data_IF_203611488971
#
_entry.id   IF_203611488971
#
_cell.length_a   1.000
_cell.length_b   1.000
_cell.length_c   1.000
_cell.angle_alpha   90.00
_cell.angle_beta   90.00
_cell.angle_gamma   90.00
#
_symmetry.space_group_name_H-M   'P 1'
#
loop_
_entity.id
_entity.type
_entity.pdbx_description
1 polymer ?
#
# COMPACT_ATOMS: atom_id res chain seq x y z
N UNK A 1 4.19 -15.52 -14.87
CA UNK A 1 3.18 -15.79 -15.31
C UNK A 1 2.54 -17.07 -14.54
N UNK A 2 1.75 -17.26 -14.41
CA UNK A 2 0.93 -18.64 -13.59
C UNK A 2 -0.26 -19.00 -14.86
N UNK A 3 0.07 -20.77 -14.79
CA UNK A 3 -0.32 -21.26 -15.93
C UNK A 3 -1.49 -23.01 -15.52
N UNK A 4 -2.00 -23.10 -16.35
CA UNK A 4 -2.59 -24.14 -16.04
C UNK A 4 -2.30 -25.13 -17.53
N UNK A 5 -1.56 -26.34 -16.83
CA UNK A 5 -1.50 -27.06 -18.11
C UNK A 5 -2.90 -27.96 -18.79
N UNK A 6 -3.23 -27.70 -19.67
CA UNK A 6 -4.44 -27.91 -20.73
C UNK A 6 -4.11 -29.38 -21.36
N UNK A 7 -2.58 -29.73 -21.82
CA UNK A 7 -2.19 -30.69 -22.59
C UNK A 7 -1.65 -30.11 -23.95
N UNK A 8 -1.33 -31.21 -24.88
CA UNK A 8 -0.95 -30.49 -25.85
C UNK A 8 -0.21 -29.62 -26.47
N UNK A 9 0.86 -28.98 -25.22
CA UNK A 9 1.69 -27.89 -25.55
C UNK A 9 0.62 -26.66 -25.27
N UNK A 10 -1.16 -26.41 -25.06
CA UNK A 10 -1.91 -25.78 -24.39
C UNK A 10 -1.42 -25.19 -22.90
N UNK A 11 -1.20 -23.79 -22.71
CA UNK A 11 -1.45 -23.24 -21.34
C UNK A 11 -2.10 -22.66 -21.06
N UNK A 12 -3.29 -22.54 -20.45
CA UNK A 12 -4.44 -21.58 -19.79
C UNK A 12 -3.93 -20.77 -18.76
N UNK A 13 -3.50 -18.97 -18.91
CA UNK A 13 -2.83 -18.39 -18.46
C UNK A 13 -3.69 -17.86 -16.87
N UNK A 14 -3.64 -17.68 -16.00
CA UNK A 14 -4.54 -17.79 -14.85
C UNK A 14 -3.79 -16.83 -14.43
N UNK A 15 -2.28 -16.17 -14.57
CA UNK A 15 -2.10 -15.21 -13.95
C UNK A 15 -1.09 -14.10 -15.03
N UNK A 16 -1.35 -12.69 -15.43
CA UNK A 16 -0.53 -12.41 -16.31
C UNK A 16 -0.83 -11.84 -17.58
N UNK A 17 -2.12 -12.28 -17.53
CA UNK A 17 -3.32 -12.04 -18.93
C UNK A 17 -2.91 -10.88 -19.45
N UNK A 18 -3.19 -9.93 -18.66
CA UNK A 18 -2.59 -8.29 -19.00
C UNK A 18 -0.78 -8.51 -19.55
N UNK A 19 -0.10 -9.05 -18.61
CA UNK A 19 1.19 -8.39 -19.25
C UNK A 19 1.92 -9.42 -20.36
N UNK A 20 1.04 -10.56 -20.64
CA UNK A 20 1.03 -11.30 -22.00
C UNK A 20 0.41 -10.82 -23.15
N UNK A 21 -0.80 -9.82 -22.72
CA UNK A 21 -0.87 -8.97 -23.72
C UNK A 21 -0.47 -8.24 -24.68
N UNK A 22 -0.21 -7.16 -23.68
CA UNK A 22 1.18 -6.22 -23.24
C UNK A 22 2.16 -6.50 -24.25
N UNK A 23 3.11 -7.56 -24.11
CA UNK A 23 4.15 -8.07 -24.69
C UNK A 23 3.41 -8.58 -26.25
N UNK A 24 2.78 -9.10 -26.40
CA UNK A 24 2.06 -9.48 -27.45
C UNK A 24 1.81 -8.24 -28.72
N UNK A 25 0.53 -7.71 -27.76
CA UNK A 25 0.96 -6.10 -28.75
C UNK A 25 1.97 -5.53 -29.34
N UNK A 26 2.85 -5.39 -28.64
CA UNK A 26 4.46 -4.91 -28.65
C UNK A 26 5.52 -5.95 -29.23
N UNK A 27 5.31 -7.01 -29.39
CA UNK A 27 5.95 -7.71 -30.28
C UNK A 27 5.50 -8.11 -31.92
N UNK A 28 3.95 -7.57 -31.82
CA UNK A 28 2.91 -7.27 -32.87
C UNK A 28 3.28 -6.26 -33.93
N UNK A 29 3.40 -4.69 -33.10
CA UNK A 29 3.72 -3.65 -33.98
C UNK A 29 5.37 -3.65 -34.20
N UNK A 30 6.44 -3.94 -33.54
CA UNK A 30 7.86 -4.18 -33.73
C UNK A 30 8.18 -4.79 -35.24
N UNK A 31 6.89 -6.20 -35.34
CA UNK A 31 6.38 -7.09 -36.35
C UNK A 31 6.58 -5.98 -37.57
N UNK A 32 5.62 -5.57 -37.41
CA UNK A 32 4.79 -4.01 -38.20
C UNK A 32 5.64 -3.79 -38.99
N UNK A 33 6.96 -2.79 -37.79
CA UNK A 33 7.52 -2.08 -38.20
C UNK A 33 9.05 -2.22 -39.34
N UNK A 34 9.00 -3.39 -38.88
CA UNK A 34 10.15 -4.06 -39.46
C UNK A 34 9.62 -4.91 -41.06
N UNK A 35 8.63 -4.89 -40.94
CA UNK A 35 8.28 -5.66 -43.00
C UNK A 35 7.76 -4.13 -43.26
N UNK A 36 8.02 -3.01 -42.80
CA UNK A 36 7.07 -1.42 -43.93
C UNK A 36 8.37 -0.74 -44.49
N UNK A 37 9.44 -1.23 -44.18
CA UNK A 37 10.53 -0.46 -44.56
C UNK A 37 10.80 0.89 -44.52
N UNK A 38 10.46 1.43 -43.31
CA UNK A 38 10.49 2.25 -42.50
C UNK A 38 12.03 2.97 -42.23
N UNK A 39 12.38 4.08 -42.58
CA UNK A 39 13.72 4.18 -42.97
C UNK A 39 14.49 4.30 -41.62
N UNK A 40 14.01 4.54 -40.45
CA UNK A 40 14.76 4.43 -39.25
C UNK A 40 14.50 2.84 -38.36
N UNK A 41 14.00 2.11 -38.94
CA UNK A 41 14.15 0.78 -37.66
C UNK A 41 14.66 0.07 -39.31
N UNK A 42 16.01 -0.29 -39.00
CA UNK A 42 16.71 -1.43 -39.73
C UNK A 42 16.07 -2.91 -39.22
N UNK A 43 16.23 -4.10 -40.33
CA UNK A 43 15.80 -5.28 -40.28
C UNK A 43 16.22 -6.03 -38.52
N UNK A 44 14.69 -6.71 -38.01
CA UNK A 44 14.84 -7.32 -36.83
C UNK A 44 14.25 -8.17 -37.08
N UNK A 45 15.27 -8.84 -36.99
CA UNK A 45 15.34 -10.41 -37.13
C UNK A 45 14.28 -11.27 -36.00
N UNK A 46 12.67 -10.79 -36.59
CA UNK A 46 11.25 -11.94 -35.59
C UNK A 46 11.20 -12.97 -36.58
N UNK A 47 11.66 -13.86 -36.86
CA UNK A 47 11.03 -15.06 -37.52
C UNK A 47 10.67 -16.31 -36.79
N UNK A 48 11.42 -16.15 -35.68
CA UNK A 48 10.09 -16.63 -34.30
C UNK A 48 8.76 -16.76 -34.03
N UNK A 49 8.30 -14.93 -34.65
CA UNK A 49 6.73 -15.02 -34.53
C UNK A 49 5.83 -15.01 -35.51
N UNK A 50 6.13 -15.82 -36.65
CA UNK A 50 4.75 -16.57 -37.03
C UNK A 50 3.85 -16.68 -36.92
N UNK A 51 3.71 -17.06 -35.79
CA UNK A 51 2.10 -17.31 -35.16
C UNK A 51 2.09 -16.31 -33.85
N UNK A 52 0.81 -15.63 -34.10
CA UNK A 52 0.36 -15.34 -32.84
C UNK A 52 -0.14 -16.47 -31.31
N UNK A 53 0.80 -16.62 -30.39
CA UNK A 53 0.27 -17.49 -29.41
C UNK A 53 -0.53 -17.21 -28.23
N UNK A 54 -0.95 -16.60 -28.46
CA UNK A 54 -2.23 -15.83 -27.73
C UNK A 54 -3.78 -16.39 -28.29
N UNK A 55 -4.44 -16.82 -27.44
CA UNK A 55 -5.67 -17.09 -27.71
C UNK A 55 -7.10 -16.52 -26.34
N UNK A 56 -8.30 -16.01 -26.80
CA UNK A 56 -9.12 -16.14 -26.01
C UNK A 56 -9.92 -17.07 -26.34
N UNK A 57 -10.44 -17.13 -25.21
CA UNK A 57 -11.83 -18.27 -24.97
C UNK A 57 -13.15 -17.68 -24.88
N UNK A 58 -13.34 -16.73 -24.11
CA UNK A 58 -14.73 -16.29 -23.60
C UNK A 58 -14.56 -15.06 -24.67
N UNK A 59 -13.34 -14.36 -25.87
CA UNK A 59 -13.76 -13.02 -25.84
C UNK A 59 -13.32 -13.11 -27.57
N UNK A 60 -14.39 -13.41 -27.97
CA UNK A 60 -14.26 -13.90 -29.55
C UNK A 60 -13.93 -12.01 -30.61
N UNK A 61 -14.58 -11.09 -29.34
CA UNK A 61 -14.20 -9.70 -30.60
C UNK A 61 -12.84 -9.53 -29.87
N UNK A 62 -12.11 -9.74 -28.73
CA UNK A 62 -10.74 -9.55 -28.58
C UNK A 62 -9.61 -10.65 -29.26
N UNK A 63 -9.98 -11.62 -30.04
CA UNK A 63 -9.99 -12.43 -29.89
C UNK A 63 -9.21 -11.78 -31.77
N UNK A 64 -10.37 -11.36 -32.17
CA UNK A 64 -10.44 -11.32 -34.02
C UNK A 64 -10.11 -9.78 -33.69
N UNK A 65 -9.74 -8.66 -33.22
CA UNK A 65 -9.00 -7.67 -32.90
C UNK A 65 -7.47 -7.72 -32.97
N UNK A 66 -6.61 -8.23 -32.07
CA UNK A 66 -5.40 -9.19 -31.93
C UNK A 66 -4.65 -9.87 -33.10
N UNK A 67 -5.72 -10.62 -33.79
CA UNK A 67 -5.66 -11.37 -35.30
C UNK A 67 -5.39 -10.16 -35.94
N UNK A 68 -6.64 -9.11 -36.02
CA UNK A 68 -6.42 -7.92 -37.14
C UNK A 68 -4.86 -7.08 -37.00
N UNK A 69 -4.65 -6.95 -35.74
CA UNK A 69 -3.26 -6.00 -35.43
C UNK A 69 -2.36 -7.27 -35.98
N UNK A 70 -2.10 -8.44 -35.82
CA UNK A 70 -0.86 -9.18 -36.13
C UNK A 70 -0.84 -9.12 -37.54
N UNK A 71 -1.81 -9.60 -37.91
CA UNK A 71 -2.06 -9.26 -39.85
C UNK A 71 -1.89 -8.25 -40.06
N UNK A 72 -1.72 -7.15 -39.72
CA UNK A 72 -1.67 -5.90 -40.09
C UNK A 72 -2.81 -5.24 -41.21
N UNK A 73 -3.79 -5.67 -40.39
CA UNK A 73 -4.99 -5.49 -41.25
C UNK A 73 -6.57 -4.70 -40.31
N UNK A 74 -5.42 -3.81 -39.54
CA UNK A 74 -6.15 -2.95 -38.66
C UNK A 74 -7.08 -1.85 -38.82
N UNK A 75 -7.14 -1.62 -40.31
CA UNK A 75 -7.66 -0.79 -41.26
C UNK A 75 -9.04 -1.44 -41.70
N UNK A 76 -9.44 -2.90 -41.71
CA UNK A 76 -10.40 -3.51 -42.12
C UNK A 76 -10.99 -3.99 -40.80
N UNK A 77 -10.67 -3.73 -40.12
CA UNK A 77 -11.92 -3.40 -38.53
C UNK A 77 -12.87 -2.24 -38.70
N UNK A 78 -14.24 -2.84 -38.75
CA UNK A 78 -15.62 -2.03 -38.68
C UNK A 78 -15.17 -1.32 -37.12
N UNK A 79 -14.80 0.03 -36.75
CA UNK A 79 -14.65 0.25 -35.20
C UNK A 79 -15.87 0.95 -34.97
N UNK A 80 -17.06 1.08 -35.79
CA UNK A 80 -18.41 1.62 -35.68
C UNK A 80 -19.63 0.26 -35.15
N UNK A 81 -19.19 -0.74 -35.10
CA UNK A 81 -19.56 -2.17 -34.51
C UNK A 81 -18.73 -2.42 -33.30
N UNK A 82 -19.76 -2.19 -32.54
CA UNK A 82 -18.82 -2.74 -30.78
C UNK A 82 -19.18 -4.23 -30.89
N UNK A 83 -20.26 -5.04 -31.46
CA UNK A 83 -19.99 -6.43 -31.95
C UNK A 83 -19.12 -6.92 -32.44
N UNK A 84 -17.81 -6.67 -33.31
CA UNK A 84 -16.94 -6.84 -33.65
C UNK A 84 -15.58 -6.65 -33.64
N UNK A 85 -15.28 -5.61 -32.71
CA UNK A 85 -13.79 -5.52 -32.50
C UNK A 85 -13.61 -5.07 -31.32
N UNK A 86 -12.49 -4.98 -30.26
CA UNK A 86 -12.40 -4.86 -28.82
C UNK A 86 -11.50 -3.56 -28.68
N UNK A 87 -12.40 -2.49 -28.58
CA UNK A 87 -12.16 -0.80 -28.13
C UNK A 87 -10.83 -0.76 -27.49
N UNK A 88 -10.87 -1.68 -26.23
CA UNK A 88 -9.54 -1.50 -25.45
C UNK A 88 -8.64 -1.94 -26.27
N UNK A 89 -8.41 -3.23 -26.77
CA UNK A 89 -7.23 -3.68 -27.16
C UNK A 89 -6.71 -2.89 -27.73
N UNK A 90 -7.58 -2.29 -29.06
CA UNK A 90 -7.28 -1.31 -29.99
C UNK A 90 -6.48 -0.25 -29.22
N UNK A 91 -7.12 0.71 -28.76
CA UNK A 91 -6.43 1.81 -27.87
C UNK A 91 -5.34 1.22 -27.38
N UNK A 92 -4.98 0.50 -26.52
CA UNK A 92 -3.44 -0.55 -25.98
C UNK A 92 -3.06 -0.31 -27.05
N UNK A 93 -3.11 -0.70 -27.99
CA UNK A 93 -1.92 -0.69 -29.80
C UNK A 93 -1.95 0.90 -30.14
N UNK A 94 -2.82 1.63 -30.15
CA UNK A 94 -2.64 3.06 -30.51
C UNK A 94 -1.76 3.45 -29.32
N UNK A 95 -1.70 3.26 -28.26
CA UNK A 95 -0.81 3.40 -27.53
C UNK A 95 0.71 3.35 -27.05
N UNK A 96 1.06 1.69 -27.48
CA UNK A 96 2.02 1.61 -28.28
C UNK A 96 2.77 2.52 -29.27
N UNK A 97 2.07 2.59 -30.36
CA UNK A 97 2.42 3.41 -31.61
C UNK A 97 2.91 4.34 -31.29
N UNK A 98 2.44 5.20 -29.86
CA UNK A 98 2.51 6.61 -29.33
C UNK A 98 3.44 6.74 -28.87
N UNK A 99 3.56 6.10 -27.67
CA UNK A 99 4.66 6.16 -26.76
C UNK A 99 5.77 5.66 -26.59
N UNK A 100 6.29 4.46 -27.47
CA UNK A 100 7.34 3.26 -28.12
C UNK A 100 8.17 4.43 -28.29
N UNK A 101 8.26 5.19 -29.55
CA UNK A 101 8.81 6.06 -30.86
C UNK A 101 9.62 6.98 -29.73
N UNK A 102 8.38 8.09 -28.75
CA UNK A 102 8.68 8.96 -27.64
C UNK A 102 9.78 8.25 -26.74
N UNK A 103 9.63 7.63 -25.80
CA UNK A 103 10.32 6.73 -25.28
C UNK A 103 11.84 6.34 -25.89
N UNK A 104 12.15 5.95 -26.76
CA UNK A 104 13.10 5.20 -27.52
C UNK A 104 14.26 6.84 -28.11
N UNK A 105 13.11 7.48 -28.39
CA UNK A 105 13.92 9.24 -28.37
C UNK A 105 14.45 9.89 -27.44
N UNK A 106 13.67 9.91 -26.38
CA UNK A 106 13.90 10.28 -25.10
C UNK A 106 15.05 9.54 -24.36
N UNK A 107 15.13 8.69 -24.43
CA UNK A 107 16.47 7.52 -23.79
C UNK A 107 17.42 7.00 -24.81
N UNK A 108 17.45 8.13 -26.05
CA UNK A 108 18.50 7.64 -27.36
C UNK A 108 18.82 5.82 -27.27
N UNK A 109 18.18 5.19 -27.61
CA UNK A 109 18.10 3.92 -27.49
C UNK A 109 17.58 3.78 -29.17
N UNK A 110 18.47 2.73 -29.90
CA UNK A 110 17.69 2.36 -31.34
C UNK A 110 16.78 1.14 -31.21
N UNK A 111 15.26 1.51 -32.05
CA UNK A 111 14.73 0.79 -32.10
C UNK A 111 15.36 -1.00 -32.19
N UNK A 112 15.89 -1.41 -32.60
CA UNK A 112 16.98 -2.90 -33.13
C UNK A 112 17.37 -3.07 -31.53
N UNK A 113 18.09 -2.38 -30.69
CA UNK A 113 18.36 -2.49 -29.38
C UNK A 113 17.69 -2.78 -28.47
N UNK A 114 16.62 -2.11 -28.56
CA UNK A 114 15.61 -2.56 -27.72
C UNK A 114 15.00 -3.92 -28.35
N UNK A 115 14.54 -4.09 -29.15
CA UNK A 115 13.83 -5.49 -29.56
C UNK A 115 14.71 -6.73 -29.45
N UNK A 116 16.07 -6.25 -29.47
CA UNK A 116 16.89 -7.28 -29.19
C UNK A 116 17.16 -7.53 -27.18
N UNK A 117 16.81 -6.88 -26.54
CA UNK A 117 16.83 -6.80 -25.25
C UNK A 117 15.65 -7.21 -24.72
N UNK A 118 14.15 -7.20 -25.46
CA UNK A 118 13.06 -7.14 -25.60
C UNK A 118 12.91 -8.64 -25.25
N UNK A 119 13.55 -9.34 -27.25
CA UNK A 119 13.60 -10.79 -27.52
C UNK A 119 14.35 -11.74 -26.68
N UNK A 120 15.64 -11.08 -26.49
CA UNK A 120 16.58 -12.31 -25.76
C UNK A 120 17.19 -11.78 -24.67
N UNK A 121 16.62 -10.62 -24.00
CA UNK A 121 17.24 -10.76 -22.24
C UNK A 121 16.07 -10.71 -21.48
N UNK A 122 14.77 -10.44 -22.15
CA UNK A 122 13.50 -9.97 -20.68
C UNK A 122 13.25 -11.94 -20.91
N UNK A 123 13.17 -12.23 -19.54
CA UNK A 123 12.66 -13.84 -19.08
C UNK A 123 10.97 -13.60 -18.41
N UNK A 124 10.54 -14.97 -18.68
CA UNK A 124 9.52 -15.04 -18.25
C UNK A 124 9.35 -16.34 -17.87
N UNK A 125 9.25 -16.26 -16.50
CA UNK A 125 9.08 -17.31 -15.38
C UNK A 125 7.52 -17.47 -15.43
N UNK A 126 7.41 -19.01 -16.08
CA UNK A 126 6.28 -19.83 -16.38
C UNK A 126 6.04 -20.76 -15.10
N UNK A 127 5.30 -20.82 -14.47
CA UNK A 127 4.77 -21.28 -13.23
C UNK A 127 3.60 -22.50 -13.53
N UNK A 128 3.51 -23.60 -13.64
CA UNK A 128 2.63 -24.35 -13.80
C UNK A 128 2.01 -24.75 -12.28
N UNK A 129 0.66 -24.34 -12.33
CA UNK A 129 0.22 -25.19 -10.90
C UNK A 129 -0.10 -26.61 -10.79
N UNK A 130 -0.60 -26.71 -10.44
CA UNK A 130 -0.91 -28.94 -10.22
C UNK A 130 -2.48 -29.02 -10.51
N UNK A 131 -2.46 -30.01 -11.39
CA UNK A 131 -3.76 -30.53 -12.27
C UNK A 131 -4.85 -30.73 -11.20
N UNK A 132 -4.53 -30.85 -9.89
CA UNK A 132 -6.01 -30.89 -8.84
C UNK A 132 -6.01 -29.26 -8.14
N UNK A 133 -5.51 -28.33 -8.67
CA UNK A 133 -5.52 -26.73 -8.28
C UNK A 133 -7.19 -26.46 -9.10
N UNK A 134 -8.11 -25.73 -7.65
CA UNK A 134 -9.13 -25.40 -7.94
C UNK A 134 -8.78 -24.04 -8.93
N UNK A 135 -8.75 -23.72 -10.48
CA UNK A 135 -8.55 -22.61 -10.36
C UNK A 135 -9.22 -21.32 -10.16
N UNK A 136 -10.23 -21.39 -9.98
CA UNK A 136 -11.38 -20.17 -9.12
C UNK A 136 -10.94 -20.09 -8.10
N UNK A 137 -10.75 -20.83 -7.63
CA UNK A 137 -9.92 -20.36 -5.70
C UNK A 137 -8.83 -19.90 -6.05
N UNK A 138 -7.85 -20.48 -6.37
CA UNK A 138 -6.59 -19.85 -6.80
C UNK A 138 -6.43 -18.03 -7.37
N UNK A 139 -7.32 -18.31 -8.42
CA UNK A 139 -7.04 -17.17 -8.94
C UNK A 139 -7.79 -15.61 -8.07
N UNK A 140 -8.69 -16.11 -6.94
CA UNK A 140 -9.27 -15.83 -6.36
C UNK A 140 -8.27 -14.87 -4.74
N UNK A 141 -7.32 -15.79 -4.34
CA UNK A 141 -6.74 -16.29 -3.79
C UNK A 141 -5.15 -15.62 -4.24
N UNK A 142 -4.95 -15.24 -5.26
CA UNK A 142 -4.07 -14.57 -5.91
C UNK A 142 -4.07 -13.20 -6.11
N UNK A 143 -5.18 -12.87 -6.66
CA UNK A 143 -6.03 -11.38 -6.94
C UNK A 143 -5.89 -10.60 -5.83
N UNK A 144 -5.76 -11.54 -4.15
CA UNK A 144 -6.43 -10.78 -3.15
C UNK A 144 -4.72 -10.95 -2.39
N UNK A 145 -3.56 -11.12 -3.12
CA UNK A 145 -2.55 -11.78 -2.16
C UNK A 145 -1.25 -10.84 -2.75
N UNK A 146 -1.24 -10.12 -3.94
CA UNK A 146 -0.69 -9.53 -4.63
C UNK A 146 -0.45 -7.68 -3.90
N UNK A 147 -0.55 -7.69 -3.03
CA UNK A 147 -0.14 -6.21 -2.23
C UNK A 147 1.39 -6.13 -2.36
N UNK A 148 1.94 -4.88 -3.80
CA UNK A 148 2.57 -4.62 -3.94
C UNK A 148 3.63 -4.21 -2.47
N UNK A 149 4.64 -3.97 -1.65
CA UNK A 149 5.42 -4.00 -1.30
C UNK A 149 4.92 -2.39 -0.74
N UNK A 150 4.15 -1.89 0.38
CA UNK A 150 4.02 -0.75 0.09
C UNK A 150 5.38 -0.17 1.02
N UNK A 151 5.38 1.52 0.09
CA UNK A 151 6.79 2.43 0.12
C UNK A 151 6.71 2.64 2.13
N UNK A 152 6.36 2.60 2.68
CA UNK A 152 6.20 2.42 4.09
C UNK A 152 7.04 1.41 4.53
N UNK A 153 6.71 0.01 3.83
CA UNK A 153 7.42 -1.33 4.53
C UNK A 153 8.62 -1.66 4.06
N UNK A 154 8.98 -0.97 2.78
CA UNK A 154 10.52 -0.53 2.52
C UNK A 154 11.05 0.36 3.66
N UNK A 155 10.55 1.38 4.19
CA UNK A 155 10.86 2.42 4.80
C UNK A 155 11.67 1.63 6.43
N UNK A 156 10.74 0.90 7.19
CA UNK A 156 10.47 0.16 7.97
C UNK A 156 11.34 -0.58 8.13
N UNK A 157 11.66 -1.28 6.94
CA UNK A 157 12.62 -2.43 6.67
C UNK A 157 14.37 -1.51 6.72
N UNK A 158 14.13 -0.65 6.19
CA UNK A 158 15.78 0.34 6.33
C UNK A 158 15.77 0.84 7.77
N UNK A 159 14.58 1.09 8.60
CA UNK A 159 15.12 1.25 9.68
C UNK A 159 15.47 0.20 11.07
N UNK A 160 14.98 -0.83 10.41
CA UNK A 160 15.49 -2.34 11.16
C UNK A 160 16.71 -2.70 10.77
N UNK A 161 17.03 -2.17 9.73
CA UNK A 161 18.74 -2.56 9.38
C UNK A 161 19.67 -1.72 10.00
N UNK A 162 19.27 -0.69 10.65
CA UNK A 162 19.85 0.14 11.19
C UNK A 162 20.02 0.37 12.51
N UNK A 163 18.93 -0.81 12.96
CA UNK A 163 18.34 -1.35 14.52
C UNK A 163 19.24 -2.60 14.68
N UNK A 164 19.87 -3.14 13.94
CA UNK A 164 20.23 -4.54 14.12
C UNK A 164 20.97 -5.27 15.04
N UNK A 165 21.82 -4.34 15.66
CA UNK A 165 22.68 -4.73 16.54
C UNK A 165 21.55 -4.58 18.39
N UNK A 166 20.46 -4.01 18.00
CA UNK A 166 19.73 -3.78 18.94
C UNK A 166 17.94 -4.26 18.91
N UNK A 167 18.19 -5.46 19.01
CA UNK A 167 16.85 -6.16 19.08
C UNK A 167 15.88 -5.78 20.20
N UNK A 168 15.90 -5.14 20.79
CA UNK A 168 14.83 -4.74 22.28
C UNK A 168 13.98 -3.59 21.12
N UNK A 169 15.10 -2.31 20.37
CA UNK A 169 14.68 -1.63 19.66
C UNK A 169 13.94 -1.77 18.53
N UNK A 170 14.17 -3.09 17.94
CA UNK A 170 13.72 -3.52 16.28
C UNK A 170 11.97 -3.74 17.26
N UNK A 171 12.23 -4.43 18.26
CA UNK A 171 10.80 -5.07 18.64
C UNK A 171 9.96 -3.97 18.82
N UNK A 172 10.65 -2.63 19.68
CA UNK A 172 9.89 -1.46 20.39
C UNK A 172 9.60 -0.90 18.66
N UNK A 173 10.14 -0.36 17.68
CA UNK A 173 10.03 0.02 16.49
C UNK A 173 8.86 -0.73 15.69
N UNK A 174 9.18 -2.37 16.02
CA UNK A 174 8.06 -3.34 14.86
C UNK A 174 6.78 -2.61 15.45
N UNK A 175 6.58 -3.12 16.74
CA UNK A 175 4.90 -3.10 17.78
C UNK A 175 4.66 -1.75 17.61
N UNK A 176 4.98 -0.72 17.94
CA UNK A 176 4.44 0.75 17.58
C UNK A 176 4.53 1.27 15.72
N UNK A 177 4.74 0.80 15.02
CA UNK A 177 5.02 0.96 13.35
C UNK A 177 3.74 -0.03 13.38
N UNK A 178 3.37 -1.29 13.39
CA UNK A 178 1.78 -1.71 13.57
C UNK A 178 0.76 -1.14 13.98
N UNK A 179 1.10 -0.72 15.08
CA UNK A 179 0.01 0.15 16.08
C UNK A 179 -0.23 1.51 15.54
N UNK A 180 0.65 1.96 14.73
CA UNK A 180 0.53 3.43 14.16
C UNK A 180 -0.02 3.45 12.55
N UNK A 181 0.28 1.96 11.92
CA UNK A 181 0.16 1.74 10.44
C UNK A 181 -1.77 1.60 10.20
N UNK A 182 -2.40 0.94 11.26
CA UNK A 182 -3.65 0.67 11.42
C UNK A 182 -4.11 3.07 11.84
N UNK A 183 -4.38 3.07 10.61
CA UNK A 183 -5.28 4.36 10.80
C UNK A 183 -6.50 4.51 10.85
N UNK A 184 -7.16 3.64 10.79
CA UNK A 184 -8.47 3.30 11.01
C UNK A 184 -8.55 3.31 12.88
N UNK A 185 -7.69 2.52 13.13
CA UNK A 185 -7.98 2.24 14.50
C UNK A 185 -7.39 3.19 15.33
N UNK A 186 -7.93 3.30 17.12
CA UNK A 186 -7.03 3.95 17.99
C UNK A 186 -6.07 3.57 18.71
N UNK A 187 -4.40 4.25 18.40
CA UNK A 187 -3.36 3.43 18.57
C UNK A 187 -3.26 2.65 19.83
N UNK A 188 -4.00 3.06 20.77
CA UNK A 188 -3.93 1.90 21.81
C UNK A 188 -4.56 0.80 21.83
N UNK A 189 -5.03 0.91 20.62
CA UNK A 189 -5.72 -0.44 20.49
C UNK A 189 -4.77 -1.70 19.70
N UNK A 190 -3.57 -1.04 19.40
CA UNK A 190 -1.96 -2.17 18.99
C UNK A 190 -1.36 -2.36 20.01
N UNK A 191 -1.79 -2.29 21.12
CA UNK A 191 -1.04 -2.55 22.32
C UNK A 191 -1.86 -3.67 23.55
N UNK A 192 -0.98 -4.66 23.92
CA UNK A 192 -1.60 -5.20 25.01
C UNK A 192 -2.46 -4.75 25.83
N UNK A 193 -3.29 -5.24 26.64
CA UNK A 193 -4.02 -4.40 27.90
C UNK A 193 -2.91 -4.02 29.35
N UNK A 194 -1.28 -4.40 29.25
CA UNK A 194 -0.76 -4.68 30.43
C UNK A 194 0.43 -3.09 29.69
N UNK A 195 0.81 -3.66 28.56
CA UNK A 195 1.33 -2.13 27.71
C UNK A 195 0.46 -0.78 27.29
N UNK A 196 -1.04 -1.03 26.98
CA UNK A 196 -1.55 0.03 27.36
C UNK A 196 -1.95 0.62 28.58
N UNK A 197 -1.98 -0.31 29.46
CA UNK A 197 -2.14 0.32 30.97
C UNK A 197 -0.90 1.34 31.33
N UNK A 198 0.80 0.51 30.94
CA UNK A 198 1.57 1.53 30.84
C UNK A 198 2.13 2.68 30.16
N UNK A 199 1.93 2.79 29.08
CA UNK A 199 1.83 3.73 28.32
C UNK A 199 0.95 5.11 28.06
N UNK A 200 -0.54 4.56 28.13
CA UNK A 200 -1.57 5.30 27.75
C UNK A 200 -2.57 5.93 29.54
N UNK A 201 -1.88 4.93 30.40
CA UNK A 201 -2.53 4.71 31.93
C UNK A 201 -3.72 4.48 32.19
N UNK A 202 -2.98 3.32 32.91
CA UNK A 202 -4.30 2.52 33.75
C UNK A 202 -5.26 2.93 34.15
N UNK A 203 -5.68 4.51 34.22
CA UNK A 203 -7.14 4.77 34.90
C UNK A 203 -7.87 4.98 33.81
N UNK A 204 -7.76 5.88 32.31
CA UNK A 204 -8.42 6.20 31.50
C UNK A 204 -8.09 5.47 29.65
N UNK A 205 -6.70 5.35 29.54
CA UNK A 205 -5.88 5.15 28.42
C UNK A 205 -6.03 6.62 27.46
N UNK A 206 -6.50 7.30 28.38
CA UNK A 206 -6.56 8.86 27.94
C UNK A 206 -5.16 9.81 27.63
N UNK A 207 -3.83 9.61 28.00
CA UNK A 207 -2.48 10.12 28.80
C UNK A 207 -1.83 9.30 28.28
N UNK A 208 -0.57 10.21 27.54
CA UNK A 208 0.33 9.58 27.10
C UNK A 208 1.50 9.84 28.51
N UNK A 209 1.71 8.62 28.96
CA UNK A 209 3.02 8.84 30.47
C UNK A 209 4.06 8.33 30.15
N UNK A 210 4.65 8.44 28.90
CA UNK A 210 5.98 8.38 28.74
C UNK A 210 6.41 9.60 27.76
N UNK A 211 7.74 9.86 28.14
CA UNK A 211 8.53 11.21 27.43
C UNK A 211 9.39 10.57 26.47
N UNK A 212 10.10 9.45 26.42
CA UNK A 212 11.20 9.36 25.34
C UNK A 212 11.18 7.78 24.91
N UNK A 213 11.51 7.82 24.03
CA UNK A 213 11.69 6.00 23.03
C UNK A 213 12.86 5.26 24.11
N UNK A 214 13.31 5.87 25.38
CA UNK A 214 13.92 4.61 26.28
C UNK A 214 12.82 4.38 27.54
N UNK A 215 11.82 5.23 27.64
CA UNK A 215 11.16 5.37 28.59
C UNK A 215 9.89 3.88 27.78
N UNK A 216 9.66 4.36 26.95
CA UNK A 216 8.78 3.34 25.97
C UNK A 216 9.26 2.37 25.63
N UNK A 217 10.58 1.62 25.46
CA UNK A 217 11.36 0.41 25.39
C UNK A 217 11.14 -0.08 26.80
N UNK A 218 11.65 0.21 28.06
CA UNK A 218 11.25 0.02 29.63
C UNK A 218 9.85 -0.16 29.38
N UNK A 219 9.20 0.07 28.90
CA UNK A 219 7.36 -0.11 29.21
C UNK A 219 7.07 -1.04 28.69
N UNK A 220 7.17 -1.58 27.28
CA UNK A 220 7.26 -2.97 26.49
C UNK A 220 8.33 -4.14 26.83
N UNK A 221 9.29 -3.66 27.37
CA UNK A 221 10.33 -5.16 27.63
C UNK A 221 9.80 -5.26 29.05
N UNK A 222 8.72 -5.18 29.84
CA UNK A 222 8.60 -5.70 30.79
C UNK A 222 7.84 -6.86 30.62
N UNK A 223 8.47 -7.89 31.45
CA UNK A 223 7.99 -9.55 31.01
C UNK A 223 7.01 -8.86 31.75
N UNK A 224 5.32 -9.45 31.47
CA UNK A 224 4.16 -9.52 32.01
C UNK A 224 4.36 -11.20 32.38
N UNK A 225 4.35 -11.07 33.80
CA UNK A 225 3.93 -12.07 34.27
C UNK A 225 2.90 -13.31 34.00
N UNK A 226 3.41 -13.81 32.42
CA UNK A 226 2.74 -15.08 32.26
C UNK A 226 3.71 -15.35 31.07
N UNK A 227 4.40 -16.83 31.11
CA UNK A 227 4.71 -18.03 30.19
C UNK A 227 6.39 -16.88 29.79
N UNK A 228 7.37 -18.03 29.71
CA UNK A 228 8.60 -18.23 30.05
C UNK A 228 9.31 -17.69 28.89
N UNK A 229 10.33 -17.00 29.18
CA UNK A 229 11.55 -17.51 28.75
C UNK A 229 11.93 -18.45 28.17
N UNK A 230 11.83 -19.26 26.70
CA UNK A 230 12.31 -19.95 26.69
C UNK A 230 12.75 -19.70 25.10
N UNK A 231 14.01 -19.85 24.32
CA UNK A 231 14.42 -19.63 23.83
C UNK A 231 14.23 -21.04 23.08
N UNK A 232 12.88 -21.12 21.92
CA UNK A 232 12.31 -22.08 21.24
C UNK A 232 12.39 -21.31 19.78
N UNK A 233 13.52 -22.36 18.96
CA UNK A 233 13.46 -22.45 17.53
C UNK A 233 11.82 -22.75 17.11
N UNK A 234 11.09 -21.71 17.47
CA UNK A 234 9.47 -21.77 16.64
C UNK A 234 9.65 -22.19 15.48
N UNK A 235 9.31 -23.47 14.92
CA UNK A 235 8.89 -24.13 13.77
C UNK A 235 7.80 -22.95 12.73
N UNK A 236 7.95 -23.10 11.90
CA UNK A 236 7.20 -22.50 10.71
C UNK A 236 5.82 -22.56 10.83
N UNK A 237 5.49 -23.64 11.66
CA UNK A 237 4.38 -24.63 11.28
C UNK A 237 3.65 -24.00 12.45
N UNK A 238 4.32 -24.05 13.62
CA UNK A 238 3.94 -23.02 15.17
C UNK A 238 3.54 -21.88 15.15
N UNK A 239 4.78 -20.80 14.04
CA UNK A 239 4.20 -19.78 13.86
C UNK A 239 2.69 -19.29 13.22
N UNK A 240 2.75 -20.51 11.54
CA UNK A 240 1.35 -20.20 11.49
C UNK A 240 -0.14 -21.07 11.74
N UNK A 241 0.54 -21.70 12.73
CA UNK A 241 -0.70 -22.23 14.08
C UNK A 241 -1.06 -21.17 14.62
N UNK A 242 -0.90 -20.19 15.03
CA UNK A 242 -0.83 -18.99 15.62
C UNK A 242 -0.79 -18.02 14.98
N UNK A 243 -0.58 -18.04 14.07
CA UNK A 243 -1.32 -16.69 12.81
C UNK A 243 -2.63 -17.22 12.44
N UNK A 244 -2.91 -18.54 12.38
CA UNK A 244 -4.50 -18.78 11.95
C UNK A 244 -5.45 -18.71 13.53
N UNK A 245 -5.07 -18.68 14.63
CA UNK A 245 -5.63 -18.43 15.93
C UNK A 245 -5.66 -16.74 16.55
N UNK A 246 -4.90 -15.86 15.38
CA UNK A 246 -5.20 -14.70 15.97
C UNK A 246 -5.80 -14.02 14.62
N UNK A 247 -6.44 -14.23 14.16
CA UNK A 247 -7.81 -14.22 13.37
C UNK A 247 -8.59 -13.48 14.01
N UNK A 248 -8.92 -13.14 15.08
CA UNK A 248 -9.92 -12.27 15.55
C UNK A 248 -10.91 -11.85 14.67
N UNK A 249 -12.28 -12.46 14.46
CA UNK A 249 -13.30 -11.99 13.36
C UNK A 249 -13.85 -10.63 14.30
N UNK A 250 -13.51 -10.12 15.64
CA UNK A 250 -13.92 -8.93 15.95
C UNK A 250 -12.79 -7.69 15.97
N UNK A 251 -11.87 -7.93 15.49
CA UNK A 251 -11.16 -6.93 15.03
C UNK A 251 -11.81 -5.92 13.93
N UNK A 252 -12.23 -6.82 12.67
CA UNK A 252 -12.80 -6.37 11.59
C UNK A 252 -13.77 -5.55 11.71
N UNK A 253 -15.13 -5.71 13.08
CA UNK A 253 -16.02 -4.88 13.27
C UNK A 253 -14.82 -3.51 13.87
N UNK A 254 -14.27 -2.96 14.54
CA UNK A 254 -13.82 -2.07 14.84
C UNK A 254 -12.66 -1.33 13.53
N UNK A 255 -12.76 -1.81 12.76
CA UNK A 255 -11.31 -1.48 11.44
C UNK A 255 -12.52 -0.60 10.55
N UNK A 256 -14.06 -1.17 10.86
CA UNK A 256 -14.81 -0.71 9.41
C UNK A 256 -15.54 1.00 10.15
N UNK A 257 -15.37 1.13 11.43
CA UNK A 257 -16.38 1.87 12.07
C UNK A 257 -15.77 3.27 11.89
N UNK A 258 -13.80 3.35 11.72
CA UNK A 258 -13.80 4.65 11.62
C UNK A 258 -12.58 4.76 10.00
N UNK A 259 -12.84 6.42 9.44
CA UNK A 259 -11.97 5.65 7.99
C UNK A 259 -11.24 7.52 8.43
N UNK A 260 -10.16 7.23 8.21
CA UNK A 260 -8.90 8.27 8.58
C UNK A 260 -9.02 9.25 6.84
N UNK A 261 -8.95 10.31 7.58
CA UNK A 261 -8.72 11.52 6.30
C UNK A 261 -7.12 12.01 5.92
N UNK A 262 -6.34 10.67 6.48
CA UNK A 262 -4.86 11.21 5.99
C UNK A 262 -4.46 9.30 5.86
N UNK A 263 -3.86 9.34 4.68
CA UNK A 263 -3.18 7.62 4.41
C UNK A 263 -1.74 7.75 5.19
N UNK A 264 -1.28 6.31 5.77
CA UNK A 264 0.25 6.37 6.63
C UNK A 264 1.30 6.30 5.89
N UNK A 265 1.76 6.36 4.98
CA UNK A 265 2.74 7.36 4.19
C UNK A 265 2.55 8.69 4.11
N UNK A 266 1.50 9.28 4.38
CA UNK A 266 1.80 10.76 4.05
C UNK A 266 1.57 11.34 5.71
N UNK A 267 1.10 10.34 6.84
CA UNK A 267 1.05 10.47 8.02
C UNK A 267 2.69 10.67 8.48
N UNK A 268 3.69 9.59 8.03
CA UNK A 268 4.79 9.47 8.42
C UNK A 268 5.72 10.56 7.96
N UNK A 269 5.39 11.44 6.81
CA UNK A 269 6.47 12.86 6.79
C UNK A 269 5.43 13.21 7.52
N UNK A 270 4.60 14.25 7.91
CA UNK A 270 3.81 14.48 9.12
C UNK A 270 4.71 14.77 10.36
N UNK A 271 4.92 13.36 10.78
CA UNK A 271 5.52 12.90 11.93
C UNK A 271 7.03 13.72 11.76
N UNK A 272 7.65 13.35 10.88
CA UNK A 272 9.07 14.03 9.86
C UNK A 272 9.06 15.03 10.09
N UNK A 273 7.97 15.56 9.57
CA UNK A 273 8.17 17.56 9.47
C UNK A 273 7.85 17.82 11.19
N UNK A 274 6.76 17.50 11.89
CA UNK A 274 7.20 17.81 13.31
C UNK A 274 8.54 17.79 13.96
N UNK A 275 9.02 17.04 13.82
CA UNK A 275 10.30 16.65 14.39
C UNK A 275 11.56 17.26 14.17
N UNK A 276 11.42 17.55 12.66
CA UNK A 276 12.89 18.04 11.87
C UNK A 276 12.36 19.88 12.24
N UNK A 277 10.87 20.51 12.55
CA UNK A 277 10.52 21.68 12.16
C UNK A 277 10.52 22.07 11.06
N UNK A 278 10.96 21.84 9.77
CA UNK A 278 11.39 21.95 8.24
C UNK A 278 10.21 21.82 7.81
N UNK A 279 10.17 22.65 6.48
CA UNK A 279 9.14 22.43 5.89
C UNK A 279 9.05 21.49 4.74
N UNK A 280 8.84 20.23 5.03
CA UNK A 280 9.18 19.17 4.00
C UNK A 280 7.43 19.26 3.12
N UNK A 281 8.14 18.73 2.05
CA UNK A 281 6.90 18.66 1.01
C UNK A 281 6.36 17.03 1.35
N UNK A 282 4.78 16.99 1.50
CA UNK A 282 4.07 16.00 1.97
C UNK A 282 3.88 15.54 0.86
N UNK A 283 4.36 14.97 -0.37
CA UNK A 283 4.03 13.97 -1.13
C UNK A 283 4.57 12.98 -1.17
N UNK A 284 4.04 11.60 -0.32
CA UNK A 284 4.62 9.96 -0.61
C UNK A 284 4.83 9.72 -1.48
N UNK A 285 4.78 10.29 -2.46
CA UNK A 285 5.75 9.82 -3.47
C UNK A 285 7.10 9.88 -3.17
N UNK A 286 7.69 10.96 -2.70
CA UNK A 286 9.35 11.20 -2.02
C UNK A 286 9.42 10.71 -0.91
N UNK A 287 8.67 9.93 0.29
CA UNK A 287 8.73 9.41 1.25
C UNK A 287 10.28 8.58 1.56
N UNK A 288 10.35 7.93 0.63
CA UNK A 288 11.79 7.09 0.96
C UNK A 288 12.93 8.37 0.58
N UNK A 289 12.80 9.00 -0.42
CA UNK A 289 13.77 10.25 -0.95
C UNK A 289 13.82 11.49 0.93
N UNK A 290 12.59 11.83 1.15
CA UNK A 290 12.75 12.67 2.25
C UNK A 290 13.32 11.92 3.27
N UNK A 291 13.46 10.94 3.59
CA UNK A 291 13.65 10.13 4.74
C UNK A 291 15.21 9.89 4.79
N UNK A 292 15.65 9.35 3.43
CA UNK A 292 16.95 9.38 3.28
C UNK A 292 18.01 10.89 3.22
N UNK A 293 17.17 11.79 3.18
CA UNK A 293 17.80 13.47 3.44
C UNK A 293 18.03 13.87 5.10
N UNK A 294 16.67 13.01 5.66
CA UNK A 294 16.33 14.04 6.95
C UNK A 294 16.72 12.61 8.25
N UNK A 295 16.71 11.56 7.80
CA UNK A 295 17.17 10.51 8.96
C UNK A 295 18.26 9.51 8.44
N UNK A 296 18.47 9.08 7.16
CA UNK A 296 19.66 8.10 6.76
C UNK A 296 21.09 8.72 6.61
N UNK A 297 21.07 9.91 6.10
CA UNK A 297 22.35 10.62 5.59
C UNK A 297 23.15 11.80 6.59
N UNK A 298 22.37 11.07 8.09
CA UNK A 298 22.87 11.98 9.52
C UNK A 298 23.99 11.02 10.45
N UNK A 299 24.43 11.98 10.80
CA UNK A 299 26.07 11.01 11.52
C UNK A 299 25.31 10.12 12.79
N UNK A 300 23.98 10.65 13.55
CA UNK A 300 23.06 10.17 14.56
C UNK A 300 21.95 9.47 14.01
N UNK A 301 22.21 8.17 13.10
CA UNK A 301 20.81 7.86 12.24
C UNK A 301 20.23 6.90 13.38
N UNK A 302 20.65 6.31 14.05
CA UNK A 302 20.28 5.74 14.84
C UNK A 302 19.17 6.26 15.55
N UNK A 303 19.54 7.12 16.67
CA UNK A 303 19.00 8.21 17.39
C UNK A 303 18.12 8.85 16.77
N UNK A 304 18.34 9.27 15.76
CA UNK A 304 16.90 9.87 14.83
C UNK A 304 16.09 9.10 14.82
N UNK A 305 16.20 7.79 14.02
CA UNK A 305 15.32 6.56 14.17
C UNK A 305 14.41 6.27 15.37
N UNK A 306 15.67 6.45 16.82
CA UNK A 306 14.84 6.39 18.04
C UNK A 306 13.56 7.18 18.51
N UNK A 307 14.37 8.43 17.95
CA UNK A 307 13.16 9.87 18.46
C UNK A 307 12.12 9.82 17.38
N UNK A 308 12.22 9.21 16.10
CA UNK A 308 11.45 9.30 15.24
C UNK A 308 9.98 8.06 15.44
N UNK A 309 10.58 7.28 15.95
CA UNK A 309 9.28 5.96 16.44
C UNK A 309 8.85 6.40 17.57
N UNK A 310 9.37 7.08 18.65
CA UNK A 310 8.59 7.97 19.68
C UNK A 310 7.88 9.11 18.96
N UNK A 311 8.00 9.57 18.31
CA UNK A 311 7.43 10.90 17.74
C UNK A 311 5.84 10.01 16.93
N UNK A 312 6.26 9.21 16.35
CA UNK A 312 5.23 8.56 15.59
C UNK A 312 4.16 7.83 16.46
N UNK A 313 4.58 7.45 17.69
CA UNK A 313 3.53 7.35 18.75
C UNK A 313 3.00 8.35 19.26
N UNK A 314 3.40 9.51 19.74
CA UNK A 314 2.91 10.56 19.85
C UNK A 314 2.41 11.25 19.20
N UNK A 315 2.29 11.54 18.24
CA UNK A 315 1.59 12.05 16.77
C UNK A 315 0.37 11.45 16.53
N UNK A 316 0.51 10.08 16.41
CA UNK A 316 -0.67 9.26 16.70
C UNK A 316 -1.50 9.59 17.49
N UNK A 317 -1.34 9.41 18.75
CA UNK A 317 -2.21 9.73 19.68
C UNK A 317 -2.73 10.68 19.69
N UNK A 318 -1.99 11.91 19.49
CA UNK A 318 -2.51 12.60 19.29
C UNK A 318 -3.76 13.14 17.94
N UNK A 319 -3.34 12.95 17.29
CA UNK A 319 -4.15 12.25 16.16
C UNK A 319 -5.44 11.77 16.26
N UNK A 320 -5.30 11.10 16.77
CA UNK A 320 -6.11 10.03 17.45
C UNK A 320 -7.33 11.07 18.29
N UNK A 321 -7.03 11.56 19.08
CA UNK A 321 -7.21 12.55 19.92
C UNK A 321 -8.36 13.96 19.47
N UNK A 322 -7.41 14.90 18.61
CA UNK A 322 -7.78 15.71 18.05
C UNK A 322 -8.15 16.32 16.55
N UNK A 323 -8.01 15.06 15.65
CA UNK A 323 -7.94 14.98 14.09
C UNK A 323 -9.44 14.01 13.62
N UNK A 324 -10.34 15.03 12.93
CA UNK A 324 -11.56 14.49 12.84
C UNK A 324 -11.26 13.21 11.89
N UNK A 325 -12.29 12.16 12.19
CA UNK A 325 -12.61 11.05 11.53
C UNK A 325 -13.94 10.79 11.15
N UNK A 326 -13.93 10.37 9.45
CA UNK A 326 -15.47 9.79 9.45
C UNK A 326 -15.82 8.47 10.01
N UNK A 327 -17.05 8.20 11.03
CA UNK A 327 -17.26 7.19 11.64
C UNK A 327 -18.68 6.84 10.74
N UNK A 328 -18.76 5.22 10.85
CA UNK A 328 -19.85 4.40 10.58
C UNK A 328 -20.26 3.73 11.58
N UNK A 329 -21.50 4.47 11.89
CA UNK A 329 -22.35 3.88 13.37
C UNK A 329 -24.12 3.41 12.70
N UNK A 330 -24.58 2.29 12.57
CA UNK A 330 -26.00 1.86 11.98
C UNK A 330 -26.00 2.11 10.52
N UNK A 331 -24.89 2.37 9.89
CA UNK A 331 -25.87 2.25 8.31
C UNK A 331 -25.06 4.19 8.03
N UNK A 332 -24.95 5.16 9.32
CA UNK A 332 -25.10 6.35 8.85
C UNK A 332 -23.77 6.69 8.43
N UNK A 333 -22.67 7.27 8.16
CA UNK A 333 -21.51 7.77 7.52
C UNK A 333 -21.75 9.58 8.13
N UNK A 334 -20.91 9.57 9.67
CA UNK A 334 -20.94 11.24 9.87
C UNK A 334 -19.31 11.36 10.09
N UNK A 335 -18.98 12.94 10.81
CA UNK A 335 -17.95 13.15 11.06
C UNK A 335 -18.18 13.35 12.39
N UNK A 336 -16.95 12.10 12.98
CA UNK A 336 -16.68 12.36 14.22
C UNK A 336 -15.27 13.31 15.08
N UNK A 337 -15.24 13.77 16.01
CA UNK A 337 -14.56 14.03 16.57
C UNK A 337 -14.36 13.81 18.08
N UNK A 338 -13.64 12.67 18.53
CA UNK A 338 -13.12 11.44 19.77
C UNK A 338 -12.18 11.28 20.01
N UNK A 339 -12.09 10.39 21.48
CA UNK A 339 -11.40 10.20 22.37
C UNK A 339 -11.57 9.04 22.65
N UNK A 340 -10.65 7.90 22.65
CA UNK A 340 -10.62 6.70 23.30
C UNK A 340 -10.71 6.61 24.96
N UNK A 341 -11.36 5.97 25.38
CA UNK A 341 -11.45 5.69 26.92
C UNK A 341 -12.00 4.43 27.05
N UNK A 342 -11.59 3.99 28.42
CA UNK A 342 -12.07 2.55 29.06
C UNK A 342 -12.94 3.02 30.36
N UNK A 343 -13.97 1.84 30.10
CA UNK A 343 -14.98 1.71 31.12
C UNK A 343 -14.46 0.79 32.22
N UNK A 344 -15.40 1.06 33.16
CA UNK A 344 -15.25 0.30 34.61
C UNK A 344 -14.74 -1.36 34.76
N UNK A 345 -14.96 -2.29 33.13
CA UNK A 345 -14.90 -3.10 32.28
C UNK A 345 -13.90 -3.32 32.21
N UNK A 346 -13.03 -2.18 31.56
CA UNK A 346 -11.73 -2.04 30.69
C UNK A 346 -12.19 -2.51 28.78
N UNK A 347 -13.42 -1.94 29.19
CA UNK A 347 -13.95 -2.19 28.25
C UNK A 347 -13.29 -0.98 27.22
N UNK A 348 -13.19 -0.80 25.92
CA UNK A 348 -12.99 0.68 24.92
C UNK A 348 -14.29 1.37 24.92
N UNK A 349 -14.33 2.53 24.89
CA UNK A 349 -15.37 3.52 24.49
C UNK A 349 -15.28 5.00 23.94
N UNK A 350 -15.96 5.69 23.75
CA UNK A 350 -15.34 6.50 22.32
C UNK A 350 -16.35 7.50 22.99
N UNK A 351 -15.82 9.33 23.42
CA UNK A 351 -16.36 9.82 23.87
C UNK A 351 -15.83 11.68 23.22
N UNK A 352 -16.69 12.22 23.20
CA UNK A 352 -16.32 13.76 22.68
C UNK A 352 -14.76 14.02 23.01
N UNK A 353 -14.23 14.60 22.05
CA UNK A 353 -12.66 14.71 22.48
C UNK A 353 -12.57 15.76 23.94
N UNK A 354 -13.68 16.81 23.71
CA UNK A 354 -13.47 18.35 24.64
C UNK A 354 -14.56 18.14 25.18
N UNK A 355 -15.26 16.90 25.20
CA UNK A 355 -16.27 16.31 26.91
C UNK A 355 -15.73 16.73 28.31
N UNK A 356 -16.22 17.23 28.91
CA UNK A 356 -15.68 17.71 30.34
C UNK A 356 -16.64 17.20 31.39
N UNK A 357 -16.96 16.70 32.41
CA UNK A 357 -17.07 16.82 33.54
C UNK A 357 -17.54 17.49 34.18
N UNK A 358 -18.88 18.18 33.97
CA UNK A 358 -19.26 19.64 34.74
C UNK A 358 -19.40 20.83 33.78
N UNK A 359 -18.96 20.90 32.34
CA UNK A 359 -19.28 22.33 31.82
C UNK A 359 -19.44 22.05 30.58
N UNK A 360 -20.75 21.93 30.12
CA UNK A 360 -21.10 22.15 28.84
C UNK A 360 -20.62 22.82 27.71
N UNK A 361 -19.63 22.24 27.25
CA UNK A 361 -18.19 22.98 26.33
C UNK A 361 -18.84 21.77 25.14
N UNK A 362 -19.97 21.08 24.67
CA UNK A 362 -20.77 20.27 23.96
C UNK A 362 -21.26 21.12 22.58
N UNK A 363 -20.71 22.86 23.19
CA UNK A 363 -20.82 23.68 21.67
C UNK A 363 -19.47 23.50 21.33
N UNK A 364 -18.06 23.78 21.88
CA UNK A 364 -16.56 23.46 21.31
C UNK A 364 -16.68 22.17 20.39
N UNK A 365 -16.66 21.13 21.26
CA UNK A 365 -16.55 19.87 20.35
C UNK A 365 -17.27 20.14 19.16
N UNK A 366 -18.54 20.76 19.13
CA UNK A 366 -19.14 20.40 17.98
C UNK A 366 -18.69 21.62 16.80
N UNK A 367 -18.37 22.78 17.30
CA UNK A 367 -17.96 23.66 16.93
C UNK A 367 -16.45 23.34 16.06
N UNK A 368 -15.61 23.06 16.84
CA UNK A 368 -14.18 22.18 16.26
C UNK A 368 -14.32 20.98 15.35
N UNK A 369 -15.36 20.39 15.58
CA UNK A 369 -16.15 19.34 14.62
C UNK A 369 -16.10 20.20 13.19
N UNK A 370 -17.24 20.73 13.18
CA UNK A 370 -17.82 21.75 11.94
C UNK A 370 -16.57 22.61 11.27
N UNK A 371 -15.82 23.24 11.88
CA UNK A 371 -14.74 23.76 11.58
C UNK A 371 -13.86 23.08 10.90
N UNK A 372 -12.84 21.36 11.75
CA UNK A 372 -12.10 20.99 10.74
C UNK A 372 -12.67 19.86 9.67
N UNK A 373 -14.26 19.81 10.03
CA UNK A 373 -15.15 19.10 8.44
C UNK A 373 -14.98 19.64 7.71
N UNK A 374 -15.23 21.20 7.72
CA UNK A 374 -15.18 22.47 6.57
C UNK A 374 -14.18 22.01 5.76
N UNK A 375 -12.93 22.56 6.87
CA UNK A 375 -11.57 22.69 5.68
C UNK A 375 -11.66 21.01 5.13
N UNK A 376 -12.25 20.02 5.36
CA UNK A 376 -12.11 18.73 4.99
C UNK A 376 -12.82 18.74 3.53
N UNK A 377 -13.93 18.79 3.39
CA UNK A 377 -14.89 18.86 2.61
C UNK A 377 -14.86 19.57 1.43
N UNK A 378 -14.18 20.66 1.87
CA UNK A 378 -13.66 21.89 0.81
C UNK A 378 -12.69 21.16 0.10
N UNK A 379 -11.35 20.19 0.12
CA UNK A 379 -10.89 19.53 -0.16
C UNK A 379 -10.71 18.04 0.03
N UNK A 380 -11.47 17.21 -0.44
CA UNK A 380 -11.98 16.06 -0.19
C UNK A 380 -10.15 14.85 -0.12
N UNK A 381 -9.59 15.35 -1.03
CA UNK A 381 -8.39 14.27 -1.40
C UNK A 381 -7.29 14.57 -0.39
N UNK A 382 -7.51 12.99 0.00
CA UNK A 382 -6.08 13.13 1.20
C UNK A 382 -5.11 13.01 1.22
N UNK A 383 -4.77 13.56 -0.43
CA UNK A 383 -3.02 14.30 -0.82
C UNK A 383 -3.30 15.52 -0.40
N UNK A 384 -3.77 16.30 -0.35
CA UNK A 384 -4.25 18.44 -0.64
C UNK A 384 -3.89 18.30 0.56
N UNK A 385 -2.51 19.27 0.44
CA UNK A 385 -1.89 20.54 1.36
C UNK A 385 -2.68 21.72 2.22
N UNK A 386 -3.82 21.62 2.30
CA UNK A 386 -4.72 22.37 3.31
C UNK A 386 -5.07 21.20 4.83
N UNK A 387 -5.49 20.36 4.63
CA UNK A 387 -6.28 19.17 5.57
C UNK A 387 -4.50 19.16 6.46
N UNK A 388 -3.49 18.93 5.68
CA UNK A 388 -2.29 18.37 5.75
C UNK A 388 -1.43 19.58 6.75
N UNK A 389 -1.89 20.45 6.46
CA UNK A 389 -0.89 21.92 6.97
C UNK A 389 -1.57 22.71 8.52
N UNK A 390 -3.32 22.34 8.84
CA UNK A 390 -3.74 22.16 9.86
C UNK A 390 -3.11 21.40 10.94
N UNK A 391 -3.63 20.03 10.33
CA UNK A 391 -2.79 18.97 10.95
C UNK A 391 -1.45 18.83 11.63
N UNK A 392 -0.80 19.58 10.87
CA UNK A 392 1.01 20.08 11.12
C UNK A 392 0.71 20.78 12.14
N UNK A 393 -0.11 21.85 12.38
CA UNK A 393 0.20 22.82 13.61
C UNK A 393 -0.33 22.31 14.51
N UNK A 394 -1.16 21.33 14.22
CA UNK A 394 -2.27 20.62 15.58
C UNK A 394 -1.14 19.72 16.51
N UNK A 395 -0.28 19.37 15.77
CA UNK A 395 1.01 18.34 16.26
C UNK A 395 1.65 18.63 16.82
N UNK A 396 2.34 19.78 16.22
CA UNK A 396 3.59 20.91 16.97
C UNK A 396 2.47 21.18 18.33
#
# INVERSE_FOLDING_TARGET
MVVFDRGSDNFEVIDGQQRLTTLSLLAAYLKEKTSTQETNWQEVEIDWFKRLNLRFDSRPNSQATIEAIFRNRVQSLDLESPKKSNIEVLHGYKQIQKILPQKLTEYKVAPQDFSMFLFEKVQIMQVKVPKDTDLNHYFEIMNNRGEQLEKHEVLKSRMMEHLKDDKLSQNCLDLVWEACANMEGYVQMGFSKSERNAIFGAENWDRLTISSFQELQEKIDKPTNKSSTQNIEETLDEILGKARKNINLKDEEISERFNSVVSFPNFLIHVLRVQTESDISLDDKKLLLVFEEYIFKSENTVEKIKNFVFHLLRCKFLYDQYIVKREFINGKDSWSLKRMAKDQKDKPYYKNTFEEENIDLGDINKCLLMLLSAFHVSNPSQNYGGTKRVMTVLLR
#
